data_IF_537271008174
#
_entry.id   IF_537271008174
#
_cell.length_a   1.000
_cell.length_b   1.000
_cell.length_c   1.000
_cell.angle_alpha   90.00
_cell.angle_beta   90.00
_cell.angle_gamma   90.00
#
_symmetry.space_group_name_H-M   'P 1'
#
loop_
_entity.id
_entity.type
_entity.pdbx_description
1 polymer ?
#
# COMPACT_ATOMS: atom_id res chain seq x y z
N UNK A 1 -1.92 9.08 -2.05
CA UNK A 1 -2.34 7.69 -1.83
C UNK A 1 -2.11 7.24 -0.09
N UNK A 2 -2.62 7.09 0.47
CA UNK A 2 -3.14 6.43 1.36
C UNK A 2 -3.11 5.16 2.24
N UNK A 3 -2.33 3.97 3.09
CA UNK A 3 -2.42 3.05 3.38
C UNK A 3 -3.53 2.78 4.63
N UNK A 4 -3.89 2.09 5.40
CA UNK A 4 -4.41 2.46 6.95
C UNK A 4 -4.30 0.75 7.41
N UNK A 5 -4.57 -0.09 8.22
CA UNK A 5 -5.22 -1.03 9.03
C UNK A 5 -6.74 -0.87 8.98
N UNK A 6 -7.06 -1.96 8.79
CA UNK A 6 -8.99 -2.18 8.57
C UNK A 6 -9.74 -0.91 9.68
N UNK A 7 -9.20 -0.37 10.71
CA UNK A 7 -9.44 0.39 11.52
C UNK A 7 -8.38 1.06 12.34
N UNK A 8 -7.86 1.54 11.31
CA UNK A 8 -6.46 3.08 11.54
C UNK A 8 -6.87 3.67 11.02
N UNK A 9 -6.16 5.03 11.60
CA UNK A 9 -5.86 6.16 10.80
C UNK A 9 -4.81 6.11 9.44
N UNK A 10 -5.45 6.32 8.52
CA UNK A 10 -4.35 6.67 7.72
C UNK A 10 -3.65 7.25 7.52
N UNK A 11 -1.97 6.70 6.55
CA UNK A 11 -1.12 7.43 6.69
C UNK A 11 -0.46 7.43 5.22
N UNK A 12 0.25 8.43 5.01
CA UNK A 12 0.74 8.97 3.53
C UNK A 12 1.66 7.36 3.01
N UNK A 13 1.30 6.59 2.08
CA UNK A 13 1.89 5.80 1.54
C UNK A 13 3.62 5.76 1.12
N UNK A 14 3.76 6.93 0.46
CA UNK A 14 4.82 7.47 0.32
C UNK A 14 6.24 7.48 1.28
N UNK A 15 5.89 7.42 2.64
CA UNK A 15 6.33 8.15 3.83
C UNK A 15 6.97 6.97 4.28
N UNK A 16 7.88 6.04 3.72
CA UNK A 16 8.67 5.08 4.22
C UNK A 16 8.64 4.88 6.14
N UNK A 17 9.35 5.82 6.79
CA UNK A 17 8.67 6.07 8.50
C UNK A 17 7.45 6.12 8.79
N UNK A 18 6.70 6.24 7.75
CA UNK A 18 5.07 6.48 8.63
C UNK A 18 5.09 5.10 7.77
N UNK A 19 5.03 4.71 7.02
CA UNK A 19 4.34 3.17 7.22
C UNK A 19 5.35 1.60 7.67
N UNK A 20 6.20 1.87 7.93
CA UNK A 20 6.83 1.37 9.08
C UNK A 20 6.43 1.43 10.27
N UNK A 21 5.89 2.36 10.94
CA UNK A 21 5.64 3.01 12.55
C UNK A 21 3.50 2.30 12.18
N UNK A 22 3.08 2.52 10.74
CA UNK A 22 1.76 1.28 11.11
C UNK A 22 1.79 0.19 11.53
N UNK A 23 3.31 -0.54 11.37
CA UNK A 23 3.18 -1.73 11.69
C UNK A 23 2.81 -3.02 11.81
N UNK A 24 1.59 -2.48 10.53
CA UNK A 24 1.33 -3.73 9.59
C UNK A 24 1.84 -5.09 9.71
N UNK A 25 1.29 -6.50 9.70
CA UNK A 25 2.09 -7.39 9.79
C UNK A 25 1.58 -8.75 8.80
N UNK A 26 2.22 -9.64 8.35
CA UNK A 26 1.67 -10.50 7.27
C UNK A 26 0.65 -11.24 7.83
N UNK A 27 -0.12 -11.31 6.59
CA UNK A 27 -1.62 -11.70 7.04
C UNK A 27 -2.63 -10.78 7.38
N UNK A 28 -2.22 -9.85 8.06
CA UNK A 28 -3.63 -8.44 8.52
C UNK A 28 -3.69 -7.89 7.17
N UNK A 29 -4.96 -7.62 7.33
CA UNK A 29 -5.67 -6.91 6.22
C UNK A 29 -5.19 -5.51 6.18
N UNK A 30 -5.02 -4.43 4.80
CA UNK A 30 -4.82 -3.31 4.89
C UNK A 30 -5.77 -2.64 3.56
N UNK A 31 -5.97 -1.03 3.55
CA UNK A 31 -6.63 -0.69 3.17
C UNK A 31 -5.92 0.42 2.27
N UNK A 32 -5.40 0.56 1.20
CA UNK A 32 -5.34 1.14 0.09
C UNK A 32 -6.28 2.40 -0.40
N UNK A 33 -5.76 3.56 -0.55
CA UNK A 33 -6.68 4.53 -1.39
C UNK A 33 -6.37 5.74 -1.70
N UNK A 34 -6.90 6.21 -2.46
CA UNK A 34 -6.02 7.29 -3.44
C UNK A 34 -7.08 8.23 -4.52
N UNK A 35 -7.16 9.79 -4.25
CA UNK A 35 -8.07 10.55 -4.90
C UNK A 35 -7.65 11.49 -6.07
N UNK A 36 -6.92 10.64 -6.60
CA UNK A 36 -5.62 11.00 -7.67
C UNK A 36 -6.37 10.82 -8.99
N UNK A 37 -7.11 11.56 -9.84
CA UNK A 37 -7.42 10.86 -11.26
C UNK A 37 -6.62 9.59 -11.74
N UNK A 38 -7.18 8.69 -12.63
CA UNK A 38 -6.47 7.09 -13.01
C UNK A 38 -5.68 6.35 -11.90
N UNK A 39 -6.05 6.48 -10.75
CA UNK A 39 -5.23 5.42 -9.73
C UNK A 39 -5.64 4.22 -9.41
N UNK A 40 -6.43 3.70 -9.91
CA UNK A 40 -7.17 2.66 -10.06
C UNK A 40 -5.91 1.51 -10.33
N UNK A 41 -5.30 1.23 -11.80
CA UNK A 41 -4.55 1.01 -12.30
C UNK A 41 -3.74 0.67 -11.14
N UNK A 42 -2.29 1.83 -10.49
CA UNK A 42 -1.47 1.87 -9.59
C UNK A 42 -1.82 1.35 -8.39
N UNK A 43 -3.30 1.36 -7.79
CA UNK A 43 -3.65 0.67 -6.76
C UNK A 43 -4.14 -0.55 -7.03
N UNK A 44 -4.34 -1.32 -8.53
CA UNK A 44 -4.33 -2.99 -8.04
C UNK A 44 -3.01 -3.01 -8.36
N UNK A 45 -2.17 -2.63 -8.89
CA UNK A 45 -0.55 -3.09 -9.00
C UNK A 45 0.01 -3.26 -7.70
N UNK A 46 -0.35 -2.19 -6.63
CA UNK A 46 0.21 -2.08 -5.77
C UNK A 46 -0.35 -3.17 -4.40
N UNK A 47 -1.89 -3.28 -4.99
CA UNK A 47 -2.93 -4.68 -4.21
C UNK A 47 -1.98 -5.44 -4.21
N UNK A 48 -1.70 -5.94 -5.76
CA UNK A 48 -1.31 -7.04 -6.20
C UNK A 48 0.06 -7.79 -5.56
N UNK A 49 1.14 -7.01 -5.51
CA UNK A 49 2.60 -6.67 -5.27
C UNK A 49 2.17 -7.16 -3.74
N UNK A 50 1.45 -5.92 -2.69
CA UNK A 50 1.00 -6.39 -0.99
C UNK A 50 1.02 -7.90 -1.07
N UNK A 51 -0.09 -8.23 -1.65
CA UNK A 51 -0.61 -9.49 -1.55
C UNK A 51 0.01 -10.80 -2.01
N UNK A 52 0.68 -10.53 -3.19
CA UNK A 52 1.82 -12.05 -3.56
C UNK A 52 2.79 -11.82 -3.31
N UNK A 53 2.90 -10.34 -2.13
CA UNK A 53 4.21 -10.94 -2.06
C UNK A 53 5.51 -10.01 -2.74
N UNK A 54 6.69 -9.36 -2.03
CA UNK A 54 7.68 -8.20 -2.75
C UNK A 54 8.77 -9.04 -3.17
N UNK A 55 8.56 -10.28 -3.85
CA UNK A 55 9.71 -10.96 -4.24
C UNK A 55 10.49 -11.03 -5.45
N UNK A 56 9.55 -10.00 -6.44
CA UNK A 56 9.78 -9.66 -7.57
C UNK A 56 9.75 -7.87 -7.77
N UNK A 57 10.93 -7.30 -7.89
CA UNK A 57 11.46 -6.57 -8.29
C UNK A 57 9.94 -5.71 -9.34
N UNK A 58 9.49 -4.60 -9.27
CA UNK A 58 8.94 -4.10 -10.99
C UNK A 58 10.14 -3.87 -11.82
N UNK A 59 10.11 -4.11 -13.63
CA UNK A 59 10.70 -3.99 -14.09
C UNK A 59 10.66 -2.53 -14.07
N UNK A 60 11.75 -1.70 -14.11
CA UNK A 60 12.09 -0.10 -13.95
C UNK A 60 11.50 0.14 -15.56
N UNK A 61 10.37 0.94 -15.29
CA UNK A 61 10.16 1.52 -16.23
C UNK A 61 10.48 3.02 -16.35
#
# INVERSE_FOLDING_TARGET
MTIAKADGAPVNAASMLAVLGLGAKGGEEVVLASDAEGADDALDRLAKLVSEGLEELPETV
#
